data_IF_930402331384
#
_entry.id   IF_930402331384
#
_cell.length_a   1.000
_cell.length_b   1.000
_cell.length_c   1.000
_cell.angle_alpha   90.00
_cell.angle_beta   90.00
_cell.angle_gamma   90.00
#
_symmetry.space_group_name_H-M   'P 1'
#
loop_
_entity.id
_entity.type
_entity.pdbx_description
1 polymer ?
#
# COMPACT_ATOMS: atom_id res chain seq x y z
N UNK A 1 11.23 -12.17 -15.97
CA UNK A 1 10.34 -11.90 -14.50
C UNK A 1 9.58 -13.31 -14.48
N UNK A 2 8.03 -13.27 -14.81
CA UNK A 2 7.46 -14.68 -14.92
C UNK A 2 8.24 -16.06 -14.82
N UNK A 3 9.37 -15.99 -15.80
CA UNK A 3 10.15 -17.46 -16.37
C UNK A 3 11.04 -17.45 -14.93
N UNK A 4 11.43 -16.20 -14.10
CA UNK A 4 12.31 -16.44 -13.09
C UNK A 4 11.58 -17.01 -11.54
N UNK A 5 10.09 -16.34 -11.44
CA UNK A 5 9.24 -16.79 -10.75
C UNK A 5 8.77 -17.99 -10.64
N UNK A 6 8.66 -18.77 -12.20
CA UNK A 6 8.19 -19.65 -12.10
C UNK A 6 9.34 -21.04 -12.03
N UNK A 7 10.59 -20.15 -12.07
CA UNK A 7 11.57 -21.20 -11.71
C UNK A 7 11.93 -21.51 -10.19
N UNK A 8 11.82 -20.29 -9.71
CA UNK A 8 12.18 -20.25 -8.05
C UNK A 8 10.70 -21.03 -7.24
N UNK A 9 9.81 -21.24 -7.98
CA UNK A 9 8.32 -22.31 -7.15
C UNK A 9 8.40 -23.36 -8.10
N UNK A 10 8.80 -24.01 -8.90
CA UNK A 10 9.45 -25.41 -9.37
C UNK A 10 11.03 -25.66 -8.31
N UNK A 11 11.55 -24.86 -8.26
CA UNK A 11 13.05 -25.26 -7.31
C UNK A 11 12.50 -25.32 -5.70
N UNK A 12 10.97 -25.44 -5.41
CA UNK A 12 10.43 -25.17 -4.05
C UNK A 12 10.71 -23.92 -3.21
N UNK A 13 11.29 -23.04 -3.93
CA UNK A 13 11.98 -21.56 -3.07
C UNK A 13 10.58 -20.86 -2.96
N UNK A 14 9.62 -21.24 -3.43
CA UNK A 14 8.19 -20.08 -3.26
C UNK A 14 7.06 -21.49 -3.50
N UNK A 15 6.54 -21.82 -1.97
CA UNK A 15 5.37 -22.51 -1.67
C UNK A 15 4.19 -21.75 -1.27
N UNK A 16 3.44 -21.38 -2.32
CA UNK A 16 2.58 -20.49 -2.11
C UNK A 16 1.33 -20.83 -1.29
N UNK A 17 1.22 -22.06 -1.22
CA UNK A 17 0.48 -23.19 -0.35
C UNK A 17 0.77 -23.19 1.45
N UNK A 18 2.08 -22.98 1.51
CA UNK A 18 2.35 -22.34 3.19
C UNK A 18 2.32 -21.12 3.27
N UNK A 19 1.94 -19.89 2.34
CA UNK A 19 1.99 -18.96 2.79
C UNK A 19 0.54 -18.26 3.72
N UNK A 20 -0.18 -19.37 3.61
CA UNK A 20 -1.97 -18.96 4.20
C UNK A 20 -1.49 -19.16 5.91
N UNK A 21 -0.21 -20.02 5.83
CA UNK A 21 0.39 -20.01 7.40
C UNK A 21 1.40 -19.23 8.00
N UNK A 22 1.82 -18.86 7.38
CA UNK A 22 2.88 -17.65 7.38
C UNK A 22 2.80 -16.31 8.39
N UNK A 23 3.51 -15.80 8.62
CA UNK A 23 3.35 -14.30 9.22
C UNK A 23 3.13 -13.64 8.15
N UNK A 24 2.74 -12.11 7.92
CA UNK A 24 2.80 -10.94 6.95
C UNK A 24 4.15 -10.67 6.34
N UNK A 25 4.99 -10.46 7.40
CA UNK A 25 6.39 -9.86 6.96
C UNK A 25 7.01 -11.08 6.68
N UNK A 26 7.14 -12.17 7.01
CA UNK A 26 7.81 -13.44 6.25
C UNK A 26 7.36 -13.86 5.09
N UNK A 27 6.08 -13.49 4.45
CA UNK A 27 5.83 -13.87 3.21
C UNK A 27 5.95 -12.25 2.43
N UNK A 28 6.44 -11.28 3.23
CA UNK A 28 6.96 -9.84 2.12
C UNK A 28 8.14 -10.47 2.36
N UNK A 29 9.23 -10.71 3.35
CA UNK A 29 10.62 -11.20 3.41
C UNK A 29 10.83 -11.74 1.89
N UNK A 30 9.78 -13.12 1.60
CA UNK A 30 9.76 -13.94 0.40
C UNK A 30 9.93 -13.66 -0.90
N UNK A 31 8.65 -12.96 -0.79
CA UNK A 31 7.99 -12.16 -2.17
C UNK A 31 9.26 -10.93 -2.46
N UNK A 32 9.74 -10.09 -1.51
CA UNK A 32 10.89 -9.39 -2.10
C UNK A 32 12.18 -9.40 -2.14
N UNK A 33 12.40 -10.57 -2.09
CA UNK A 33 13.30 -11.53 -2.68
C UNK A 33 13.51 -11.64 -4.23
N UNK A 34 12.80 -11.82 -4.70
CA UNK A 34 12.48 -11.65 -6.22
C UNK A 34 12.65 -10.63 -6.75
N UNK A 35 13.22 -10.59 -7.67
CA UNK A 35 13.75 -9.21 -8.18
C UNK A 35 12.88 -8.72 -9.40
N UNK A 36 12.30 -7.49 -8.69
CA UNK A 36 11.30 -6.99 -9.31
C UNK A 36 10.17 -6.43 -8.71
N UNK A 37 10.29 -7.13 -7.30
CA UNK A 37 9.14 -7.34 -6.46
C UNK A 37 9.65 -6.72 -5.58
N UNK A 38 8.88 -5.32 -5.57
CA UNK A 38 8.92 -4.15 -3.90
C UNK A 38 8.13 -4.89 -3.10
N UNK A 39 8.41 -3.89 -1.66
CA UNK A 39 7.28 -4.16 -0.12
C UNK A 39 5.95 -3.81 -0.80
N UNK A 40 5.34 -3.05 -1.64
CA UNK A 40 3.85 -2.71 -1.74
C UNK A 40 3.56 -3.54 -2.95
N UNK A 41 4.47 -3.80 -3.53
CA UNK A 41 4.02 -5.22 -4.36
C UNK A 41 3.64 -6.71 -3.69
N UNK A 42 4.27 -6.81 -2.38
CA UNK A 42 4.05 -7.78 -1.56
C UNK A 42 2.86 -7.69 -1.15
N UNK A 43 2.96 -6.59 -0.21
CA UNK A 43 1.84 -6.16 0.61
C UNK A 43 0.06 -5.85 -0.12
N UNK A 44 0.21 -5.70 -1.35
CA UNK A 44 -0.93 -6.00 -2.55
C UNK A 44 -1.11 -7.61 -2.67
N UNK A 45 -0.11 -7.97 -2.65
CA UNK A 45 -0.57 -9.41 -2.47
C UNK A 45 -1.10 -10.07 -1.23
N UNK A 46 -0.39 -9.98 -0.10
CA UNK A 46 -1.25 -9.70 0.88
C UNK A 46 -2.40 -9.65 1.07
N UNK A 47 -3.21 -8.39 0.63
CA UNK A 47 -4.43 -7.93 0.62
C UNK A 47 -5.28 -8.68 -0.94
N UNK A 48 -5.30 -8.48 -1.99
CA UNK A 48 -5.74 -9.26 -2.75
C UNK A 48 -5.97 -10.84 -3.08
N UNK A 49 -4.48 -11.29 -2.96
CA UNK A 49 -4.39 -12.67 -3.01
C UNK A 49 -4.26 -13.51 -1.80
N UNK A 50 -3.79 -12.67 -0.85
CA UNK A 50 -4.14 -14.45 0.53
C UNK A 50 -5.16 -13.53 1.30
N UNK A 51 -6.01 -12.49 0.95
CA UNK A 51 -7.05 -11.72 1.72
C UNK A 51 -6.61 -11.50 2.92
N UNK A 52 -5.61 -11.36 3.62
CA UNK A 52 -5.02 -10.62 4.70
C UNK A 52 -6.11 -9.38 5.28
N UNK A 53 -6.21 -9.46 6.79
CA UNK A 53 -7.45 -8.51 7.20
C UNK A 53 -6.57 -7.60 7.68
N UNK A 54 -5.73 -7.28 8.56
CA UNK A 54 -4.84 -6.52 8.57
C UNK A 54 -3.45 -5.46 8.29
N UNK A 55 -3.42 -5.62 6.97
CA UNK A 55 -2.47 -4.99 6.23
C UNK A 55 -2.65 -3.62 5.89
N UNK A 56 -1.42 -2.91 5.99
CA UNK A 56 -1.11 -1.61 5.65
C UNK A 56 -0.09 -1.23 4.63
N UNK A 57 -0.24 -0.56 3.18
CA UNK A 57 0.56 -0.04 2.77
C UNK A 57 0.96 1.85 2.92
N UNK A 58 2.13 1.76 3.68
CA UNK A 58 2.75 3.20 3.87
C UNK A 58 3.27 3.81 3.22
N UNK A 59 3.73 2.84 1.94
CA UNK A 59 4.15 3.33 0.76
C UNK A 59 3.10 3.59 0.03
N UNK A 60 1.71 3.17 0.16
CA UNK A 60 0.79 3.53 -0.88
C UNK A 60 0.65 5.09 -1.36
N UNK A 61 0.99 5.95 -2.24
CA UNK A 61 0.89 7.07 -2.39
C UNK A 61 -0.50 7.40 -2.66
N UNK A 62 -1.63 6.98 -2.19
CA UNK A 62 -3.21 6.57 -2.61
C UNK A 62 -3.78 6.82 -1.08
N UNK A 63 -3.37 5.69 -0.87
CA UNK A 63 -3.10 5.90 0.60
C UNK A 63 -2.96 6.95 1.69
N UNK A 64 -2.20 7.37 1.54
CA UNK A 64 -1.40 8.33 2.54
C UNK A 64 -2.61 9.88 1.69
N UNK A 65 -1.88 10.11 0.21
CA UNK A 65 -3.32 11.58 0.09
C UNK A 65 -4.76 11.08 0.36
N UNK A 66 -5.49 9.57 0.28
CA UNK A 66 -6.58 10.04 0.99
C UNK A 66 -6.95 9.89 2.52
N UNK A 67 -5.69 9.56 3.65
CA UNK A 67 -5.45 9.59 4.74
C UNK A 67 -5.57 11.68 4.74
N UNK A 68 -4.85 12.12 4.32
CA UNK A 68 -4.44 13.26 4.37
C UNK A 68 -5.66 14.18 3.67
N UNK A 69 -6.92 13.52 2.81
CA UNK A 69 -8.11 13.89 3.06
C UNK A 69 -9.20 14.02 3.98
N UNK A 70 -9.45 12.34 4.61
CA UNK A 70 -10.28 12.24 5.29
C UNK A 70 -9.90 12.94 6.68
N UNK A 71 -8.62 13.20 7.40
CA UNK A 71 -8.35 13.72 8.13
C UNK A 71 -7.76 15.07 8.21
N UNK A 72 -8.62 15.37 7.15
CA UNK A 72 -7.94 16.64 6.86
C UNK A 72 -8.46 18.52 7.93
N UNK A 73 -9.31 18.44 8.53
CA UNK A 73 -9.74 19.04 9.54
C UNK A 73 -8.34 19.06 11.08
N UNK A 74 -7.78 17.76 11.22
CA UNK A 74 -7.02 17.80 12.27
C UNK A 74 -5.09 18.51 12.02
N UNK A 75 -4.61 18.77 13.03
CA UNK A 75 -3.57 19.04 12.53
C UNK A 75 -2.32 18.47 12.74
N UNK A 76 -1.75 17.47 11.74
CA UNK A 76 -1.09 16.63 11.73
C UNK A 76 0.44 16.87 12.65
N UNK A 77 1.16 17.81 12.39
CA UNK A 77 2.11 18.34 12.89
C UNK A 77 3.53 18.20 12.54
N UNK A 78 3.07 18.00 11.08
CA UNK A 78 4.36 17.30 9.85
C UNK A 78 4.42 16.02 9.70
N UNK A 79 3.61 15.11 10.69
CA UNK A 79 3.59 14.08 10.26
C UNK A 79 2.49 13.37 9.42
N UNK A 80 2.29 12.19 8.60
CA UNK A 80 1.53 11.67 7.73
C UNK A 80 0.49 11.38 8.72
N UNK A 81 -0.75 11.58 8.08
CA UNK A 81 -1.37 10.86 8.64
C UNK A 81 -2.17 9.52 8.98
N UNK A 82 -1.78 9.30 7.65
CA UNK A 82 -1.44 7.84 7.57
C UNK A 82 -1.34 6.78 9.10
N UNK A 83 0.35 7.17 9.25
CA UNK A 83 0.95 6.91 10.30
C UNK A 83 0.50 7.15 11.45
N UNK A 84 -0.53 8.02 12.38
CA UNK A 84 -1.15 9.05 13.03
C UNK A 84 -2.30 7.94 12.96
N UNK A 85 -3.18 7.29 11.95
CA UNK A 85 -4.36 6.67 12.48
C UNK A 85 -4.30 5.29 12.20
N UNK A 86 -3.27 5.16 11.75
CA UNK A 86 -3.33 3.55 11.43
C UNK A 86 -3.36 2.34 12.40
N UNK A 87 -3.19 3.19 13.54
CA UNK A 87 -3.43 2.20 14.74
C UNK A 87 -5.27 1.87 15.54
N UNK A 88 -5.55 2.95 15.19
CA UNK A 88 -7.23 2.88 15.00
C UNK A 88 -7.63 1.89 14.27
N UNK A 89 -7.28 1.86 13.17
CA UNK A 89 -8.07 0.43 12.02
C UNK A 89 -7.89 -0.71 12.48
N UNK A 90 -6.88 -0.60 13.18
CA UNK A 90 -6.50 -2.71 13.70
C UNK A 90 -7.90 -3.04 14.22
N UNK A 91 -8.46 -4.45 14.20
CA UNK A 91 -7.13 -5.55 13.23
C UNK A 91 -7.54 -5.15 11.57
N UNK A 92 -8.65 -4.21 11.31
CA UNK A 92 -8.89 -4.11 9.96
C UNK A 92 -8.62 -2.99 8.85
N UNK A 93 -6.84 -3.07 9.11
CA UNK A 93 -6.08 -2.04 8.25
C UNK A 93 -6.56 -1.99 6.72
N UNK A 94 -6.62 -3.13 6.46
CA UNK A 94 -7.31 -3.73 4.79
C UNK A 94 -8.33 -3.11 4.48
N UNK A 95 -9.16 -3.38 5.48
CA UNK A 95 -10.68 -2.77 4.93
C UNK A 95 -10.73 -1.47 4.62
N UNK A 96 -10.22 -0.43 6.03
CA UNK A 96 -9.89 0.79 5.66
C UNK A 96 -9.09 1.66 4.46
N UNK A 97 -8.43 0.25 4.02
CA UNK A 97 -7.36 0.51 3.09
C UNK A 97 -8.03 0.52 1.41
N UNK A 98 -9.66 -0.34 1.67
CA UNK A 98 -10.57 -0.63 0.80
C UNK A 98 -11.45 0.72 0.41
N UNK A 99 -11.69 1.35 1.58
CA UNK A 99 -12.81 2.48 1.27
C UNK A 99 -11.66 3.45 1.07
N UNK A 100 -10.72 4.07 1.78
CA UNK A 100 -10.08 5.03 0.76
C UNK A 100 -9.69 5.14 -0.44
N UNK A 101 -9.10 3.89 -0.97
CA UNK A 101 -9.05 3.47 -2.45
C UNK A 101 -10.31 3.79 -3.42
N UNK A 102 -11.62 3.10 -2.63
CA UNK A 102 -12.45 3.71 -2.74
C UNK A 102 -13.28 4.77 -3.48
N UNK A 103 -12.36 5.83 -2.22
CA UNK A 103 -13.26 7.14 -2.17
C UNK A 103 -12.32 8.08 -3.08
N UNK A 104 -11.09 7.12 -3.38
CA UNK A 104 -10.23 8.04 -4.43
C UNK A 104 -11.39 7.73 -5.90
N UNK A 105 -11.47 6.13 -6.41
CA UNK A 105 -12.37 5.79 -7.48
C UNK A 105 -13.55 6.88 -7.70
N UNK A 106 -14.15 6.63 -6.35
CA UNK A 106 -15.31 7.96 -6.40
C UNK A 106 -15.20 9.77 -6.93
N UNK A 107 -13.83 9.50 -7.04
CA UNK A 107 -13.33 11.83 -7.40
C UNK A 107 -13.34 12.02 -6.26
N UNK A 108 -13.53 11.16 -4.52
CA UNK A 108 -13.83 12.43 -3.61
C UNK A 108 -12.67 13.06 -2.82
N UNK A 109 -11.39 12.20 -3.18
CA UNK A 109 -10.31 12.64 -3.24
C UNK A 109 -9.70 13.84 -3.76
N UNK A 110 -9.96 14.85 -4.04
CA UNK A 110 -9.16 15.70 -5.07
C UNK A 110 -7.90 15.32 -5.16
N UNK A 111 -7.14 15.57 -6.65
CA UNK A 111 -5.82 15.55 -7.09
C UNK A 111 -5.46 16.41 -6.30
N UNK A 112 -4.26 16.13 -5.25
CA UNK A 112 -3.33 17.82 -4.74
C UNK A 112 -2.71 17.96 -6.15
N UNK A 113 -2.33 19.42 -6.48
CA UNK A 113 -1.86 20.03 -7.70
C UNK A 113 -0.70 18.86 -8.50
N UNK A 114 -1.14 18.59 -9.54
CA UNK A 114 -1.00 17.77 -10.51
C UNK A 114 0.63 18.13 -10.32
N UNK A 115 1.98 17.92 -10.56
CA UNK A 115 3.35 18.08 -10.74
C UNK A 115 3.11 18.55 -12.43
N UNK A 116 2.43 19.26 -12.37
CA UNK A 116 2.70 20.04 -14.19
C UNK A 116 1.97 21.06 -14.11
N UNK A 117 1.29 22.05 -13.18
CA UNK A 117 0.72 23.04 -12.73
C UNK A 117 2.31 24.09 -13.16
N UNK A 118 2.61 24.55 -14.42
CA UNK A 118 3.33 25.05 -14.74
C UNK A 118 3.04 26.91 -14.44
N UNK A 119 1.69 27.38 -13.62
CA UNK A 119 1.30 28.42 -13.88
C UNK A 119 1.83 29.29 -12.65
N UNK A 120 2.80 28.39 -11.71
CA UNK A 120 3.27 28.50 -10.37
C UNK A 120 4.61 29.07 -10.08
N UNK A 121 5.38 29.06 -11.80
CA UNK A 121 6.96 30.08 -11.37
C UNK A 121 6.60 31.25 -11.61
N UNK A 122 7.05 32.16 -10.23
CA UNK A 122 6.82 33.50 -10.40
C UNK A 122 8.32 34.07 -11.20
N UNK A 123 7.75 34.49 -12.53
CA UNK A 123 8.57 35.52 -13.29
C UNK A 123 9.06 36.91 -12.40
N UNK A 124 10.54 36.42 -12.17
CA UNK A 124 10.84 37.12 -11.85
C UNK A 124 12.13 37.55 -13.22
#
# INVERSE_FOLDING_TARGET
MVDYVAERVREGFLDFQAFGGMDDEEVVRLLTSIKGVGRWTAEMFLIFYLGRQDVLSFGDRGLNRAAEWLYASEDSGGQSQLHRKHAQWKPYSTLVSLYLWEAINMGLVQAGPLINDKSLTPHH
#
